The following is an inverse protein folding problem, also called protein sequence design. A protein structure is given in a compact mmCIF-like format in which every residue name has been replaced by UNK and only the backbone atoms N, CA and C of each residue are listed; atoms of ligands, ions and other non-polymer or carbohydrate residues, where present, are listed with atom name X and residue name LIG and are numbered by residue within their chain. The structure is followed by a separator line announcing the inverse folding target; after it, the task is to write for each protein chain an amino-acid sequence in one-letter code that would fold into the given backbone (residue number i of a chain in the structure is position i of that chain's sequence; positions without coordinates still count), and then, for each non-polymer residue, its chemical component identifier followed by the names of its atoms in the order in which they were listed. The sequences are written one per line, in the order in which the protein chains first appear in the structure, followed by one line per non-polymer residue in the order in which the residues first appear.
data_IF_365613022407
#
_entry.id   IF_365613022407
#
_cell.length_a   1.000
_cell.length_b   1.000
_cell.length_c   1.000
_cell.angle_alpha   90.00
_cell.angle_beta   90.00
_cell.angle_gamma   90.00
#
_symmetry.space_group_name_H-M   'P 1'
#
loop_
_entity.id
_entity.type
_entity.pdbx_description
1 polymer ?
#
# COMPACT_ATOMS: atom_id res chain seq x y z
N UNK A 1 -26.98 -6.08 -7.04
CA UNK A 1 -25.98 -4.96 -6.99
C UNK A 1 -25.15 -5.00 -7.74
N UNK A 2 -25.31 -4.01 -8.88
CA UNK A 2 -24.55 -3.75 -9.89
C UNK A 2 -22.48 -3.23 -9.01
N UNK A 3 -22.02 -4.06 -9.47
CA UNK A 3 -20.62 -3.79 -8.41
C UNK A 3 -19.96 -2.27 -9.74
N UNK A 4 -20.11 -1.31 -9.05
CA UNK A 4 -19.53 0.07 -9.46
C UNK A 4 -17.43 -0.72 -9.76
N UNK A 5 -17.22 -0.91 -11.24
CA UNK A 5 -16.16 -0.84 -11.78
C UNK A 5 -15.25 0.59 -11.03
N UNK A 6 -13.74 -0.19 -10.73
CA UNK A 6 -12.59 0.88 -10.33
C UNK A 6 -13.08 1.46 -8.92
N UNK A 7 -14.03 1.14 -8.11
CA UNK A 7 -14.30 1.76 -6.72
C UNK A 7 -13.47 1.26 -5.40
N UNK A 8 -12.66 0.02 -5.57
CA UNK A 8 -11.83 -0.48 -5.23
C UNK A 8 -12.16 -0.30 -3.77
N UNK A 9 -11.25 -0.19 -2.27
CA UNK A 9 -11.19 0.34 -1.23
C UNK A 9 -12.14 0.97 -0.98
N UNK A 10 -12.24 2.03 -1.94
CA UNK A 10 -12.83 3.42 -1.84
C UNK A 10 -14.50 3.19 -0.91
N UNK A 11 -15.13 2.24 -1.44
CA UNK A 11 -16.48 2.05 -1.44
C UNK A 11 -16.92 1.71 0.15
N UNK A 12 -16.46 2.14 0.91
CA UNK A 12 -16.59 2.26 2.29
C UNK A 12 -17.16 3.42 2.85
N UNK A 13 -16.44 4.51 1.96
CA UNK A 13 -16.91 5.70 2.64
C UNK A 13 -18.27 6.39 1.74
N UNK A 14 -18.80 5.39 1.07
CA UNK A 14 -20.23 5.93 0.54
C UNK A 14 -20.22 7.67 -0.42
N UNK A 15 -21.02 8.02 -0.07
CA UNK A 15 -21.43 9.31 -0.59
C UNK A 15 -20.05 10.45 -0.33
N UNK A 16 -19.61 10.69 0.73
CA UNK A 16 -18.81 11.55 1.82
C UNK A 16 -17.75 11.71 1.09
N UNK A 17 -17.08 12.89 0.99
CA UNK A 17 -15.14 12.93 1.00
C UNK A 17 -15.12 13.62 -0.70
N UNK A 18 -16.22 13.32 -1.79
CA UNK A 18 -15.79 13.54 -3.11
C UNK A 18 -14.75 12.84 -3.77
N UNK A 19 -15.20 12.70 -4.71
CA UNK A 19 -14.33 11.66 -5.88
C UNK A 19 -12.63 12.18 -6.05
N UNK A 20 -12.50 12.97 -6.22
CA UNK A 20 -11.09 13.22 -6.40
C UNK A 20 -10.02 13.06 -4.87
N UNK A 21 -10.21 12.99 -3.97
CA UNK A 21 -9.81 12.79 -2.45
C UNK A 21 -9.58 11.33 -2.44
N UNK A 22 -11.07 10.74 -3.00
CA UNK A 22 -11.04 9.22 -2.94
C UNK A 22 -10.34 8.57 -3.97
N UNK A 23 -9.87 8.93 -4.96
CA UNK A 23 -8.99 8.34 -6.04
C UNK A 23 -7.57 8.89 -5.83
N UNK A 24 -6.95 9.53 -5.06
CA UNK A 24 -5.61 10.04 -4.29
C UNK A 24 -5.51 8.49 -3.02
N UNK A 25 -6.89 8.49 -1.86
CA UNK A 25 -6.74 7.46 -1.27
C UNK A 25 -6.84 6.34 -1.26
N UNK A 26 -7.13 5.88 -2.38
CA UNK A 26 -7.16 4.60 -3.34
C UNK A 26 -5.82 4.01 -3.59
N UNK A 27 -5.06 4.63 -4.32
CA UNK A 27 -3.41 4.57 -4.69
C UNK A 27 -2.89 3.99 -3.45
N UNK A 28 -2.43 5.18 -2.82
CA UNK A 28 -2.25 5.18 -1.40
C UNK A 28 -2.18 3.87 -0.91
N UNK A 29 -3.69 3.37 -0.62
CA UNK A 29 -4.13 2.27 0.35
C UNK A 29 -3.94 0.69 -0.76
N UNK A 30 -3.56 1.16 -2.17
CA UNK A 30 -3.51 0.02 -3.33
C UNK A 30 -1.87 -0.49 -3.17
N UNK A 31 -0.91 0.57 -2.83
CA UNK A 31 0.60 0.57 -3.00
C UNK A 31 0.89 -0.43 -1.64
N UNK A 32 0.13 0.79 -0.32
CA UNK A 32 0.09 0.34 1.24
C UNK A 32 0.02 -1.47 1.31
N UNK A 33 -1.33 -1.69 0.75
CA UNK A 33 -1.59 -2.96 0.68
C UNK A 33 -1.04 -4.08 -0.08
N UNK A 34 0.23 -3.60 -0.89
CA UNK A 34 0.36 -4.64 -1.83
C UNK A 34 1.28 -5.69 -1.26
N UNK A 35 1.51 -6.78 -1.90
CA UNK A 35 2.65 -7.64 -1.26
C UNK A 35 3.86 -6.99 -1.93
N UNK A 36 5.34 -6.34 -0.68
CA UNK A 36 5.75 -6.22 -1.52
C UNK A 36 7.41 -7.30 -1.78
N UNK A 37 8.61 -7.00 -1.61
CA UNK A 37 9.67 -8.00 -1.65
C UNK A 37 10.29 -7.53 -0.62
N UNK A 38 10.87 -8.62 0.19
CA UNK A 38 11.25 -8.82 0.63
C UNK A 38 12.99 -8.27 0.66
N UNK A 39 13.80 -7.49 1.61
CA UNK A 39 15.29 -7.34 1.32
C UNK A 39 16.19 -8.41 1.47
N UNK A 40 15.58 -9.13 2.82
CA UNK A 40 16.50 -10.15 3.36
C UNK A 40 15.90 -11.27 3.04
N UNK A 41 15.03 -12.17 2.32
CA UNK A 41 14.82 -13.10 1.54
C UNK A 41 14.35 -13.31 0.18
N UNK A 42 13.89 -11.92 -0.63
CA UNK A 42 13.57 -11.97 -1.95
C UNK A 42 12.10 -12.69 -1.59
N UNK A 43 11.58 -12.92 -1.05
CA UNK A 43 9.90 -13.06 -1.16
C UNK A 43 9.11 -11.87 -0.73
N UNK A 44 7.62 -12.33 -1.95
CA UNK A 44 6.67 -11.19 -2.26
C UNK A 44 5.61 -11.50 -1.09
N UNK A 45 6.09 -11.41 0.09
CA UNK A 45 5.39 -11.58 1.25
C UNK A 45 5.54 -10.91 2.52
N UNK A 46 6.03 -9.44 2.11
CA UNK A 46 6.00 -8.30 2.84
C UNK A 46 4.80 -7.66 3.57
N UNK A 47 4.21 -7.76 4.36
CA UNK A 47 3.01 -6.52 4.95
C UNK A 47 3.54 -5.79 6.30
N UNK A 48 2.82 -4.45 6.18
CA UNK A 48 2.90 -3.45 6.75
C UNK A 48 2.44 -3.65 8.03
N UNK A 49 2.82 -3.21 9.45
CA UNK A 49 2.76 -3.78 10.92
C UNK A 49 2.16 -2.26 11.37
N UNK A 50 3.01 -1.40 11.22
CA UNK A 50 2.96 0.17 11.64
C UNK A 50 3.06 0.64 11.10
N UNK A 51 3.07 2.62 10.65
CA UNK A 51 3.80 3.45 10.15
C UNK A 51 5.31 3.03 10.12
N UNK A 52 6.20 3.38 8.82
CA UNK A 52 6.86 2.55 8.72
C UNK A 52 7.71 1.24 9.11
N UNK A 53 6.72 0.83 9.55
CA UNK A 53 7.68 -0.77 10.23
C UNK A 53 6.71 -1.47 9.16
N UNK A 54 7.57 -2.85 8.73
CA UNK A 54 7.17 -3.93 7.93
C UNK A 54 8.31 -5.06 8.46
N UNK A 55 6.69 -5.76 7.91
CA UNK A 55 7.36 -7.41 8.56
C UNK A 55 6.92 -8.27 7.14
N UNK A 56 7.94 -9.10 7.02
CA UNK A 56 8.06 -10.60 6.02
C UNK A 56 7.69 -11.58 6.75
N UNK A 57 6.62 -12.45 6.46
CA UNK A 57 5.66 -13.29 6.39
C UNK A 57 6.69 -14.55 6.75
N UNK A 58 7.56 -14.93 5.49
CA UNK A 58 8.44 -15.89 5.81
C UNK A 58 9.48 -15.87 6.61
N UNK A 59 10.57 -15.11 6.56
CA UNK A 59 11.48 -14.87 7.32
C UNK A 59 11.72 -14.47 8.77
N UNK A 60 10.22 -13.69 8.77
CA UNK A 60 10.06 -12.84 10.40
C UNK A 60 10.52 -11.83 10.47
N UNK A 61 11.41 -11.42 9.56
CA UNK A 61 12.51 -10.03 9.34
C UNK A 61 11.07 -8.96 9.64
N UNK A 62 11.82 -8.45 10.50
CA UNK A 62 10.95 -6.45 11.08
C UNK A 62 11.71 -5.50 10.58
N UNK A 63 11.28 -4.39 9.56
CA UNK A 63 12.30 -3.64 9.16
C UNK A 63 11.84 -2.10 9.01
N UNK A 64 12.73 -1.33 9.15
CA UNK A 64 11.61 0.29 8.79
C UNK A 64 11.91 0.81 7.21
N UNK A 65 10.90 1.11 6.88
CA UNK A 65 10.71 1.38 5.49
C UNK A 65 10.18 2.43 5.52
N UNK A 66 9.40 3.59 4.15
CA UNK A 66 8.26 4.51 4.23
C UNK A 66 7.04 4.10 4.74
N UNK A 67 6.28 4.88 4.71
CA UNK A 67 5.16 5.49 5.63
C UNK A 67 3.85 4.01 4.75
N UNK A 68 4.28 4.20 3.79
CA UNK A 68 2.86 3.53 2.14
C UNK A 68 3.79 2.62 1.70
N UNK A 69 5.54 3.08 1.42
CA UNK A 69 5.67 2.17 0.22
C UNK A 69 7.29 1.26 1.21
N UNK A 70 7.86 0.23 0.60
CA UNK A 70 8.83 -0.36 1.20
C UNK A 70 10.52 0.44 0.25
N UNK A 71 10.03 0.46 -0.99
CA UNK A 71 11.18 1.12 -1.68
C UNK A 71 11.52 2.67 -2.11
N UNK A 72 12.56 3.07 -2.35
CA UNK A 72 12.32 4.76 -3.04
C UNK A 72 11.98 4.02 -4.27
N UNK A 73 10.87 4.68 -4.82
CA UNK A 73 10.59 5.30 -5.56
C UNK A 73 11.71 6.54 -6.42
N UNK A 74 12.96 5.96 -7.01
CA UNK A 74 13.73 6.64 -7.50
C UNK A 74 12.78 7.17 -9.14
N UNK A 75 12.27 8.11 -8.73
CA UNK A 75 11.34 9.23 -9.68
C UNK A 75 11.70 10.37 -9.71
N UNK A 76 13.41 10.46 -10.51
CA UNK A 76 13.70 11.66 -11.32
C UNK A 76 13.55 12.67 -10.30
N UNK A 77 14.75 13.23 -9.53
CA UNK A 77 15.08 14.87 -9.88
C UNK A 77 14.96 15.45 -11.02
N UNK A 78 14.31 16.43 -11.07
CA UNK A 78 14.22 17.42 -12.49
C UNK A 78 15.46 18.15 -12.28
#
# INVERSE_FOLDING_TARGET
MAKVKGLGSIKRFGSRYGRTVKLKLAKIEKEQRKKHKCPYCSSLQVKRVAVGIWSCRKCKAKFTGKAYTIAKDEKKVL
#
